data_IF_976661268079
#
_entry.id   IF_976661268079
#
_cell.length_a   1.000
_cell.length_b   1.000
_cell.length_c   1.000
_cell.angle_alpha   90.00
_cell.angle_beta   90.00
_cell.angle_gamma   90.00
#
_symmetry.space_group_name_H-M   'P 1'
#
loop_
_entity.id
_entity.type
_entity.pdbx_description
1 polymer ?
#
# COMPACT_ATOMS: atom_id res chain seq x y z
N UNK A 1 18.11 21.69 10.30
CA UNK A 1 17.06 20.63 10.61
C UNK A 1 16.09 20.22 9.11
N UNK A 2 16.34 18.86 8.79
CA UNK A 2 16.17 18.59 7.80
C UNK A 2 14.66 17.73 8.53
N UNK A 3 13.50 18.01 7.65
CA UNK A 3 12.06 17.19 8.56
C UNK A 3 12.27 15.47 7.86
N UNK A 4 13.12 14.82 8.92
CA UNK A 4 12.91 13.56 8.49
C UNK A 4 11.51 12.81 8.48
N UNK A 5 10.33 13.59 8.15
CA UNK A 5 9.10 12.76 7.55
C UNK A 5 9.76 11.83 6.39
N UNK A 6 10.78 10.71 6.84
CA UNK A 6 11.31 9.93 6.34
C UNK A 6 10.62 8.72 6.10
N UNK A 7 8.87 8.49 6.38
CA UNK A 7 8.15 7.85 6.17
C UNK A 7 7.53 8.05 4.51
N UNK A 8 7.35 6.96 4.14
CA UNK A 8 7.20 6.97 1.92
C UNK A 8 5.44 7.18 2.51
N UNK A 9 4.36 6.74 3.48
CA UNK A 9 3.66 6.44 3.76
C UNK A 9 3.08 7.74 4.61
N UNK A 10 2.24 8.66 4.49
CA UNK A 10 1.57 9.26 6.06
C UNK A 10 1.00 8.37 7.02
N UNK A 11 1.27 8.80 8.52
CA UNK A 11 0.28 7.35 9.18
C UNK A 11 -1.26 7.64 9.38
N UNK A 12 -1.63 9.06 8.78
CA UNK A 12 -2.99 8.83 7.98
C UNK A 12 -3.50 8.16 7.37
N UNK A 13 -2.84 7.71 6.30
CA UNK A 13 -3.08 6.81 5.01
C UNK A 13 -2.55 5.86 5.56
N UNK A 14 -1.76 5.54 6.46
CA UNK A 14 -1.33 3.94 6.68
C UNK A 14 -2.57 3.27 7.53
N UNK A 15 -3.15 4.51 8.52
CA UNK A 15 -3.95 3.97 9.28
C UNK A 15 -5.46 4.00 8.36
N UNK A 16 -5.48 4.89 7.48
CA UNK A 16 -6.95 4.36 6.29
C UNK A 16 -6.70 2.61 5.79
N UNK A 17 -5.37 2.49 5.42
CA UNK A 17 -5.03 1.25 4.64
C UNK A 17 -5.47 0.24 5.36
N UNK A 18 -4.55 0.23 6.48
CA UNK A 18 -4.61 -1.03 7.61
C UNK A 18 -6.38 -1.15 7.80
N UNK A 19 -6.94 -0.26 8.16
CA UNK A 19 -8.32 -0.21 8.79
C UNK A 19 -9.13 -0.71 7.08
N UNK A 20 -8.61 -0.90 6.36
CA UNK A 20 -9.71 -1.41 5.04
C UNK A 20 -9.30 -2.60 4.61
N UNK A 21 -7.78 -2.98 4.64
CA UNK A 21 -7.12 -4.34 4.75
C UNK A 21 -7.50 -4.91 5.90
N UNK A 22 -7.72 -4.74 6.83
CA UNK A 22 -8.62 -5.70 8.33
C UNK A 22 -10.22 -5.91 8.12
N UNK A 23 -10.80 -4.91 7.14
CA UNK A 23 -11.82 -5.58 6.76
C UNK A 23 -12.53 -6.60 5.55
N UNK A 24 -11.27 -7.13 4.97
CA UNK A 24 -11.08 -7.57 3.69
C UNK A 24 -10.69 -9.32 3.97
N UNK A 25 -12.13 -9.69 4.54
CA UNK A 25 -12.08 -11.47 5.09
C UNK A 25 -11.73 -12.19 3.51
N UNK A 26 -11.16 -13.21 3.60
CA UNK A 26 -10.76 -14.71 3.05
C UNK A 26 -12.13 -14.94 2.56
N UNK A 27 -12.29 -15.03 1.47
CA UNK A 27 -13.55 -16.05 0.48
C UNK A 27 -14.73 -14.66 0.38
N UNK A 28 -14.74 -13.54 1.06
CA UNK A 28 -15.72 -12.85 0.62
C UNK A 28 -15.20 -11.70 -0.90
N UNK A 29 -16.39 -10.89 -1.47
CA UNK A 29 -16.22 -10.27 -2.95
C UNK A 29 -15.73 -8.30 -2.35
N UNK A 30 -14.17 -9.00 -2.69
CA UNK A 30 -13.55 -7.46 -2.51
C UNK A 30 -14.05 -6.44 -3.25
N UNK A 31 -14.66 -5.70 -2.96
CA UNK A 31 -15.57 -4.65 -3.73
C UNK A 31 -15.67 -3.17 -2.56
N UNK A 32 -15.21 -1.96 -2.99
CA UNK A 32 -15.57 -0.74 -2.51
C UNK A 32 -16.51 -0.94 -1.32
N UNK A 33 -17.13 -0.82 -2.17
CA UNK A 33 -19.14 -0.57 -1.61
C UNK A 33 -19.01 -1.79 -0.25
N UNK A 34 -18.63 -3.10 -0.23
CA UNK A 34 -19.08 -3.76 0.35
C UNK A 34 -17.77 -3.44 1.84
N UNK A 35 -16.56 -3.47 1.50
CA UNK A 35 -14.87 -3.13 2.09
C UNK A 35 -16.23 -1.95 3.00
N UNK A 36 -16.36 -0.99 2.52
CA UNK A 36 -16.49 0.80 3.32
C UNK A 36 -18.12 0.30 3.96
N UNK A 37 -19.12 -0.53 3.64
CA UNK A 37 -19.97 -0.47 4.18
C UNK A 37 -19.67 -1.58 5.72
N UNK A 38 -18.60 -2.37 5.74
CA UNK A 38 -17.92 -2.76 6.88
C UNK A 38 -17.39 -2.04 8.03
N UNK A 39 -16.04 -1.15 7.20
CA UNK A 39 -15.73 -0.21 7.86
C UNK A 39 -16.54 0.79 8.83
N UNK A 40 -18.03 1.22 7.67
CA UNK A 40 -18.58 1.84 8.44
C UNK A 40 -19.33 1.11 9.64
N UNK A 41 -19.63 0.04 9.82
CA UNK A 41 -20.25 -0.40 10.97
C UNK A 41 -19.12 -1.00 12.15
N UNK A 42 -17.82 -0.94 11.69
CA UNK A 42 -17.01 -1.28 13.03
C UNK A 42 -16.08 0.46 13.16
N UNK A 43 -15.96 1.39 12.91
CA UNK A 43 -15.17 2.33 12.97
C UNK A 43 -15.92 3.45 13.24
N UNK A 44 -15.95 4.36 14.15
CA UNK A 44 -16.24 5.36 14.57
C UNK A 44 -15.68 6.77 13.54
N UNK A 45 -14.64 6.79 12.80
CA UNK A 45 -14.57 7.66 11.64
C UNK A 45 -13.90 6.99 10.50
N UNK A 46 -14.92 6.51 9.78
CA UNK A 46 -14.85 5.95 8.46
C UNK A 46 -14.11 6.71 7.71
N UNK A 47 -13.41 6.00 6.98
CA UNK A 47 -12.30 6.78 5.36
C UNK A 47 -13.93 6.94 4.32
N UNK A 48 -13.78 7.89 3.52
CA UNK A 48 -14.99 7.71 2.31
C UNK A 48 -14.72 6.32 1.61
N UNK A 49 -15.63 6.31 0.76
CA UNK A 49 -15.53 5.41 -0.08
C UNK A 49 -15.01 5.70 -1.35
N UNK A 50 -14.70 7.26 -1.61
CA UNK A 50 -13.28 7.48 -2.39
C UNK A 50 -12.15 6.65 -1.94
N UNK A 51 -11.48 6.82 -1.00
CA UNK A 51 -10.68 6.39 -0.03
C UNK A 51 -10.19 4.73 0.18
N UNK A 52 -11.59 4.09 0.23
CA UNK A 52 -11.52 2.83 0.38
C UNK A 52 -10.89 2.36 -1.12
N UNK A 53 -11.81 3.00 -2.25
CA UNK A 53 -11.54 2.56 -3.67
C UNK A 53 -9.82 2.62 -3.79
N UNK A 54 -9.49 3.76 -3.60
CA UNK A 54 -8.16 4.57 -3.81
C UNK A 54 -7.06 3.22 -2.93
N UNK A 55 -7.08 2.90 -1.97
CA UNK A 55 -6.84 1.45 -1.59
C UNK A 55 -6.92 0.13 -2.05
N UNK A 56 -8.01 0.09 -2.00
CA UNK A 56 -8.40 -1.94 -3.00
C UNK A 56 -7.67 -1.25 -4.39
N UNK A 57 -7.67 0.19 -5.50
CA UNK A 57 -7.20 0.29 -6.17
C UNK A 57 -5.24 -0.07 -6.42
N UNK A 58 -4.73 0.43 -5.30
CA UNK A 58 -3.51 -0.43 -5.24
C UNK A 58 -3.15 -1.46 -4.84
N UNK A 59 -3.68 -1.84 -3.89
CA UNK A 59 -4.03 -3.34 -3.67
C UNK A 59 -3.90 -4.29 -4.74
N UNK A 60 -4.88 -4.04 -6.45
CA UNK A 60 -4.75 -4.43 -7.04
C UNK A 60 -3.57 -4.47 -8.08
N UNK A 61 -2.80 -3.56 -7.57
CA UNK A 61 -1.38 -3.25 -8.54
C UNK A 61 -0.55 -4.59 -8.09
N UNK A 62 -0.01 -5.15 -9.40
CA UNK A 62 0.51 -6.45 -9.39
C UNK A 62 1.97 -6.34 -8.61
N UNK A 63 2.21 -5.32 -8.17
CA UNK A 63 3.70 -5.51 -7.55
C UNK A 63 3.39 -5.60 -5.79
N UNK A 64 2.38 -5.21 -5.61
CA UNK A 64 2.08 -4.88 -3.80
C UNK A 64 1.48 -6.35 -3.80
N UNK A 65 0.54 -7.51 -4.51
CA UNK A 65 0.90 -8.76 -4.27
C UNK A 65 -0.17 -8.72 -2.63
N UNK A 66 -1.65 -8.06 -2.74
CA UNK A 66 -1.89 -8.52 -1.69
C UNK A 66 -3.09 -9.84 -1.97
N UNK A 67 -2.75 -10.21 -0.49
CA UNK A 67 -3.53 -11.56 -0.61
C UNK A 67 -5.29 -11.59 0.59
N UNK A 68 -5.91 -12.09 0.26
CA UNK A 68 -7.55 -11.57 1.48
C UNK A 68 -6.84 -12.75 2.43
N UNK A 69 -6.76 -11.62 3.73
CA UNK A 69 -6.72 -12.88 5.35
C UNK A 69 -5.12 -12.20 5.04
N UNK A 70 -4.63 -11.35 4.52
CA UNK A 70 -2.68 -11.16 4.73
C UNK A 70 -3.31 -10.21 6.28
N UNK A 71 -2.14 -9.90 6.94
CA UNK A 71 -2.37 -8.99 7.86
C UNK A 71 -2.42 -7.79 7.29
N UNK A 72 -2.92 -6.62 7.68
CA UNK A 72 -2.36 -5.12 7.12
C UNK A 72 -0.68 -4.88 6.88
N UNK A 73 -0.37 -5.06 8.59
CA UNK A 73 1.14 -4.96 8.77
C UNK A 73 1.93 -5.19 7.72
N UNK A 74 2.04 -6.52 7.41
CA UNK A 74 2.42 -7.07 6.16
C UNK A 74 2.30 -6.45 4.90
N UNK A 75 1.13 -6.09 4.57
CA UNK A 75 0.97 -5.48 3.38
C UNK A 75 1.60 -3.92 3.27
N UNK A 76 1.45 -3.06 4.44
CA UNK A 76 1.68 -1.87 4.50
C UNK A 76 3.86 -1.46 4.66
N UNK A 77 3.98 -3.15 4.87
CA UNK A 77 5.38 -3.20 4.92
C UNK A 77 5.90 -3.19 3.36
N UNK A 78 5.51 -4.15 2.54
CA UNK A 78 5.67 -3.99 1.31
C UNK A 78 5.47 -3.05 0.49
N UNK A 79 4.66 -2.17 1.05
CA UNK A 79 4.87 -0.77 0.22
C UNK A 79 5.34 -0.25 0.65
N UNK A 80 5.61 0.24 1.76
CA UNK A 80 6.94 0.90 2.32
C UNK A 80 8.31 0.23 1.33
N UNK A 81 8.47 -0.75 1.42
CA UNK A 81 9.71 -0.76 0.47
C UNK A 81 9.24 -1.15 -0.78
N UNK A 82 8.61 -1.04 -1.28
CA UNK A 82 8.31 -0.56 -2.85
C UNK A 82 8.49 0.68 -2.99
N UNK A 83 8.28 1.88 -2.41
CA UNK A 83 8.27 3.36 -2.35
C UNK A 83 9.37 3.63 -2.13
N UNK A 84 10.05 2.68 -1.02
CA UNK A 84 11.57 2.84 -1.11
C UNK A 84 12.80 2.71 -1.84
N UNK A 85 12.03 1.75 -2.66
CA UNK A 85 12.38 1.46 -3.94
C UNK A 85 12.79 1.75 -4.96
N UNK A 86 11.70 2.44 -5.28
CA UNK A 86 11.24 3.13 -6.46
C UNK A 86 11.79 5.05 -6.18
N UNK A 87 11.92 5.72 -4.76
CA UNK A 87 12.84 6.71 -4.34
C UNK A 87 14.14 6.06 -4.96
N UNK A 88 14.75 5.73 -4.76
CA UNK A 88 15.94 5.07 -5.26
C UNK A 88 16.14 4.94 -6.46
N UNK A 89 17.24 5.57 -6.93
CA UNK A 89 17.66 5.94 -8.42
C UNK A 89 17.82 4.67 -9.04
N UNK A 90 17.61 4.02 -9.95
CA UNK A 90 18.55 2.81 -10.58
C UNK A 90 19.56 3.17 -10.61
N UNK A 91 20.12 1.66 -9.91
CA UNK A 91 21.82 1.71 -10.17
C UNK A 91 21.94 2.42 -11.64
N UNK A 92 23.32 3.11 -11.54
CA UNK A 92 23.42 3.62 -13.04
C UNK A 92 24.03 2.56 -13.58
N UNK A 93 23.19 2.42 -14.87
CA UNK A 93 23.16 1.34 -15.75
C UNK A 93 25.02 1.40 -16.36
N UNK A 94 25.71 0.76 -15.55
CA UNK A 94 27.04 0.41 -16.48
C UNK A 94 26.70 -0.28 -17.93
N UNK A 95 26.05 0.81 -18.64
CA UNK A 95 26.45 0.80 -20.09
C UNK A 95 27.93 1.57 -20.19
N UNK A 96 29.18 0.81 -21.02
CA UNK A 96 30.94 1.15 -21.21
C UNK A 96 31.54 0.84 -20.26
N UNK A 97 31.99 -0.56 -20.17
CA UNK A 97 32.93 -0.66 -20.10
C UNK A 97 33.21 -2.24 -21.06
N UNK A 98 32.91 -2.11 -22.35
CA UNK A 98 33.46 -3.24 -23.05
C UNK A 98 34.76 -2.67 -23.38
N UNK A 99 35.80 -2.52 -23.13
CA UNK A 99 37.40 -2.10 -24.02
C UNK A 99 37.69 -3.73 -23.50
N UNK A 100 38.04 -4.57 -24.61
CA UNK A 100 38.67 -5.60 -25.19
C UNK A 100 40.75 -5.08 -24.70
N UNK A 101 41.40 -5.96 -23.81
CA UNK A 101 42.30 -5.31 -23.69
C UNK A 101 43.76 -5.35 -24.83
#
# INVERSE_FOLDING_TARGET
MVPDDGDPIPAEQAAIVALVIDQIEPDTDITAENVHRRVVAESSNPPSLRDVRAVLDILAMPHVGFTPGESSAAVLNRMRDMLAAAESPPPPLDYWNDQPY
#
